data_IF_212360434806
#
_entry.id   IF_212360434806
#
_cell.length_a   1.000
_cell.length_b   1.000
_cell.length_c   1.000
_cell.angle_alpha   90.00
_cell.angle_beta   90.00
_cell.angle_gamma   90.00
#
_symmetry.space_group_name_H-M   'P 1'
#
loop_
_entity.id
_entity.type
_entity.pdbx_description
1 polymer ?
#
# COMPACT_ATOMS: atom_id res chain seq x y z
N UNK A 1 -1.07 7.80 -88.52
CA UNK A 1 -0.90 7.23 -87.08
C UNK A 1 -1.93 7.44 -85.81
N UNK A 2 -1.89 5.96 -85.49
CA UNK A 2 -3.26 5.32 -84.43
C UNK A 2 -1.96 5.48 -83.32
N UNK A 3 -2.27 6.36 -82.61
CA UNK A 3 -2.00 6.15 -80.98
C UNK A 3 -2.60 4.94 -80.23
N UNK A 4 -1.56 3.91 -80.06
CA UNK A 4 -2.29 2.81 -78.71
C UNK A 4 -2.91 3.40 -77.58
N UNK A 5 -4.02 3.51 -77.47
CA UNK A 5 -4.51 4.00 -76.51
C UNK A 5 -4.87 2.92 -74.96
N UNK A 6 -4.58 1.50 -75.79
CA UNK A 6 -5.06 0.59 -74.89
C UNK A 6 -3.75 0.01 -73.63
N UNK A 7 -2.37 0.83 -74.26
CA UNK A 7 -1.06 0.64 -73.55
C UNK A 7 -1.30 1.18 -72.09
N UNK A 8 -1.61 2.47 -71.93
CA UNK A 8 -2.11 3.53 -70.96
C UNK A 8 -3.31 3.11 -70.14
N UNK A 9 -3.69 2.74 -70.53
CA UNK A 9 -5.20 2.17 -69.83
C UNK A 9 -5.04 0.60 -68.46
N UNK A 10 -3.98 -0.15 -68.92
CA UNK A 10 -3.79 -1.23 -68.45
C UNK A 10 -2.46 -0.96 -68.01
N UNK A 11 -1.60 -0.18 -67.93
CA UNK A 11 -0.78 0.07 -67.07
C UNK A 11 -1.11 1.07 -65.80
N UNK A 12 -2.07 2.01 -66.12
CA UNK A 12 -2.62 2.88 -65.09
C UNK A 12 -3.07 1.96 -64.02
N UNK A 13 -4.20 0.65 -64.42
CA UNK A 13 -5.23 -0.29 -63.86
C UNK A 13 -4.27 -1.46 -62.70
N UNK A 14 -3.28 -1.43 -63.57
CA UNK A 14 -2.02 -2.03 -62.74
C UNK A 14 -1.10 -1.59 -61.63
N UNK A 15 -1.39 -0.22 -61.84
CA UNK A 15 -0.48 0.72 -61.11
C UNK A 15 -1.56 0.81 -59.72
N UNK A 16 -2.93 1.25 -60.27
CA UNK A 16 -3.90 1.34 -59.05
C UNK A 16 -4.42 0.07 -58.08
N UNK A 17 -4.16 -1.22 -59.34
CA UNK A 17 -4.50 -2.31 -58.08
C UNK A 17 -3.28 -2.61 -57.02
N UNK A 18 -2.14 -2.43 -57.66
CA UNK A 18 -0.56 -2.97 -56.81
C UNK A 18 -1.13 -1.98 -55.35
N UNK A 19 -1.10 -0.18 -55.77
CA UNK A 19 -1.51 0.66 -54.44
C UNK A 19 -2.60 -0.02 -53.40
N UNK A 20 -3.65 -0.49 -54.19
CA UNK A 20 -4.97 -0.46 -53.41
C UNK A 20 -4.33 -2.25 -52.21
N UNK A 21 -3.61 -2.95 -53.26
CA UNK A 21 -3.50 -3.92 -52.68
C UNK A 21 -2.08 -3.64 -51.33
N UNK A 22 -1.13 -2.66 -51.72
CA UNK A 22 -0.48 -2.31 -50.93
C UNK A 22 -0.96 -1.89 -49.65
N UNK A 23 -2.21 -0.76 -49.91
CA UNK A 23 -2.60 -0.05 -48.67
C UNK A 23 -3.54 -1.21 -47.70
N UNK A 24 -4.15 -1.92 -48.64
CA UNK A 24 -4.92 -3.41 -47.50
C UNK A 24 -4.43 -4.19 -47.06
N UNK A 25 -2.66 -4.25 -47.52
CA UNK A 25 -1.71 -4.55 -46.57
C UNK A 25 -0.92 -3.76 -45.64
N UNK A 26 -0.71 -2.56 -45.25
CA UNK A 26 -0.46 -2.11 -44.51
C UNK A 26 -1.37 -1.77 -43.29
N UNK A 27 -2.96 -1.52 -43.82
CA UNK A 27 -4.20 -1.79 -43.22
C UNK A 27 -4.28 -3.04 -42.16
N UNK A 28 -3.94 -4.00 -42.92
CA UNK A 28 -4.15 -5.58 -41.99
C UNK A 28 -3.14 -5.37 -40.84
N UNK A 29 -1.79 -5.56 -41.20
CA UNK A 29 -1.20 -5.30 -40.26
C UNK A 29 -1.10 -4.35 -39.29
N UNK A 30 -1.70 -2.61 -39.48
CA UNK A 30 -1.84 -1.94 -38.44
C UNK A 30 -3.12 -2.54 -37.61
N UNK A 31 -4.06 -3.18 -37.86
CA UNK A 31 -4.94 -3.33 -37.37
C UNK A 31 -4.68 -4.90 -36.66
N UNK A 32 -4.10 -5.79 -36.86
CA UNK A 32 -3.43 -6.59 -36.00
C UNK A 32 -2.44 -6.09 -34.94
N UNK A 33 -1.92 -5.47 -34.77
CA UNK A 33 -0.33 -4.30 -34.13
C UNK A 33 -1.42 -3.79 -33.46
N UNK A 34 -2.23 -2.77 -33.42
CA UNK A 34 -3.16 -2.15 -32.79
C UNK A 34 -4.05 -2.77 -31.74
N UNK A 35 -4.74 -3.89 -32.16
CA UNK A 35 -5.35 -4.75 -31.59
C UNK A 35 -4.30 -5.50 -30.36
N UNK A 36 -2.89 -5.61 -30.58
CA UNK A 36 -2.39 -6.22 -29.73
C UNK A 36 -2.07 -5.47 -28.85
N UNK A 37 -2.08 -4.33 -28.98
CA UNK A 37 -1.47 -3.38 -28.15
C UNK A 37 -3.18 -2.59 -26.45
N UNK A 38 -4.31 -2.86 -27.83
CA UNK A 38 -5.55 -3.00 -26.76
C UNK A 38 -5.56 -4.06 -26.44
N UNK A 39 -5.85 -4.87 -26.94
CA UNK A 39 -5.82 -6.24 -25.61
C UNK A 39 -4.86 -6.55 -24.53
N UNK A 40 -3.54 -5.40 -24.83
CA UNK A 40 -2.45 -5.92 -23.39
C UNK A 40 -3.00 -4.30 -22.37
N UNK A 41 -3.52 -3.50 -22.71
CA UNK A 41 -4.44 -2.30 -22.29
C UNK A 41 -5.66 -2.82 -21.35
N UNK A 42 -6.33 -3.58 -22.28
CA UNK A 42 -8.01 -4.54 -21.21
C UNK A 42 -7.32 -5.21 -20.94
N UNK A 43 -6.49 -6.68 -20.94
CA UNK A 43 -5.96 -7.43 -20.21
C UNK A 43 -4.44 -7.25 -18.95
N UNK A 44 -3.78 -7.01 -19.32
CA UNK A 44 -2.05 -6.83 -18.55
C UNK A 44 -1.82 -5.82 -18.17
N UNK A 45 -2.56 -4.73 -17.96
CA UNK A 45 -1.92 -3.58 -18.11
C UNK A 45 -3.74 -2.52 -18.14
N UNK A 46 -4.74 -3.58 -17.45
CA UNK A 46 -5.82 -2.86 -17.64
C UNK A 46 -6.12 -1.69 -16.29
N UNK A 47 -6.85 -0.36 -16.12
CA UNK A 47 -7.31 0.61 -15.37
C UNK A 47 -7.46 -0.29 -14.54
N UNK A 48 -8.47 -0.88 -14.52
CA UNK A 48 -9.25 -1.53 -12.68
C UNK A 48 -8.01 -2.41 -12.45
N UNK A 49 -6.93 -3.32 -13.06
CA UNK A 49 -5.60 -3.82 -12.30
C UNK A 49 -4.79 -2.96 -11.32
N UNK A 50 -4.55 -1.75 -12.17
CA UNK A 50 -3.59 -0.85 -12.14
C UNK A 50 -4.53 -0.05 -10.74
N UNK A 51 -5.74 0.47 -10.54
CA UNK A 51 -6.28 0.91 -9.80
C UNK A 51 -6.69 0.05 -8.28
N UNK A 52 -6.87 -1.55 -8.34
CA UNK A 52 -6.45 -2.33 -7.32
C UNK A 52 -5.05 -2.15 -6.75
N UNK A 53 -4.03 -2.20 -7.53
CA UNK A 53 -2.70 -1.88 -6.84
C UNK A 53 -2.17 -0.89 -6.40
N UNK A 54 -3.09 0.32 -7.00
CA UNK A 54 -3.06 1.34 -5.87
C UNK A 54 -3.39 1.37 -4.65
N UNK A 55 -4.98 0.99 -4.61
CA UNK A 55 -5.77 0.61 -3.51
C UNK A 55 -4.49 -0.09 -2.51
N UNK A 56 -4.06 -1.71 -2.75
CA UNK A 56 -3.05 -1.83 -1.86
C UNK A 56 -1.88 -1.31 -1.59
N UNK A 57 -1.37 -0.45 -2.50
CA UNK A 57 0.41 0.38 -2.00
C UNK A 57 -0.30 1.35 -1.12
N UNK A 58 -1.45 1.97 -0.80
CA UNK A 58 -1.96 3.02 0.17
C UNK A 58 -2.37 1.94 1.11
N UNK A 59 -2.77 1.31 1.12
CA UNK A 59 -3.44 0.09 2.14
C UNK A 59 -1.73 0.01 3.40
N UNK A 60 -0.62 -0.59 2.30
CA UNK A 60 0.50 -0.67 2.76
C UNK A 60 1.25 0.12 3.46
N UNK A 61 1.16 1.57 2.64
CA UNK A 61 1.62 3.00 3.17
C UNK A 61 0.84 3.16 4.52
N UNK A 62 -0.04 2.46 5.09
CA UNK A 62 -0.52 3.08 5.86
C UNK A 62 -0.76 2.09 7.14
N UNK A 63 -0.35 0.70 6.58
CA UNK A 63 0.09 -0.80 7.71
C UNK A 63 1.10 -0.07 8.88
N UNK A 64 1.36 -0.67 10.16
CA UNK A 64 2.11 -0.64 11.11
C UNK A 64 3.01 -1.76 11.06
N UNK A 65 4.37 -1.63 11.11
CA UNK A 65 5.34 -2.80 10.62
C UNK A 65 6.30 -3.37 11.73
N UNK A 66 6.22 -4.43 12.04
CA UNK A 66 7.10 -4.94 13.25
C UNK A 66 7.77 -6.07 12.74
N UNK A 67 8.68 -6.32 13.74
CA UNK A 67 10.05 -7.60 13.58
C UNK A 67 8.75 -8.38 14.99
N UNK A 68 8.56 -10.00 13.78
CA UNK A 68 8.15 -10.80 14.32
C UNK A 68 9.76 -11.79 14.70
N UNK A 69 9.45 -12.50 15.64
CA UNK A 69 10.96 -12.91 16.74
C UNK A 69 10.34 -14.62 16.65
N UNK A 70 11.01 -15.21 15.48
CA UNK A 70 10.79 -16.99 15.46
C UNK A 70 11.58 -17.68 16.30
N UNK A 71 11.75 -18.39 17.31
CA UNK A 71 12.49 -19.71 17.42
C UNK A 71 12.31 -20.57 16.39
N UNK A 72 13.51 -20.67 15.94
CA UNK A 72 13.96 -22.14 14.71
C UNK A 72 13.37 -22.93 15.60
N UNK A 73 13.78 -23.05 16.94
CA UNK A 73 13.07 -25.20 17.53
C UNK A 73 11.77 -25.30 18.29
N UNK A 74 10.65 -24.33 17.70
CA UNK A 74 9.53 -25.77 17.88
C UNK A 74 9.33 -26.78 17.40
N UNK A 75 9.86 -27.38 16.47
CA UNK A 75 10.16 -28.44 15.77
C UNK A 75 11.27 -29.61 16.92
N UNK A 76 10.59 -29.35 18.31
CA UNK A 76 11.43 -30.57 19.12
C UNK A 76 10.48 -31.68 18.71
N UNK A 77 10.48 -32.67 17.86
CA UNK A 77 10.73 -34.31 18.72
C UNK A 77 11.50 -34.45 19.96
N UNK A 78 11.01 -34.25 20.80
CA UNK A 78 11.03 -34.95 22.01
C UNK A 78 10.29 -34.54 23.16
N UNK A 79 9.69 -35.57 23.99
CA UNK A 79 8.32 -34.90 24.87
C UNK A 79 8.73 -34.90 26.12
N UNK A 80 10.07 -34.51 26.11
CA UNK A 80 10.79 -34.21 27.96
C UNK A 80 11.94 -33.05 28.34
N UNK A 81 11.46 -31.59 27.43
CA UNK A 81 11.44 -30.59 28.05
C UNK A 81 10.72 -29.65 28.05
N UNK A 82 10.19 -29.44 29.28
CA UNK A 82 9.20 -28.44 29.96
C UNK A 82 10.08 -26.83 29.75
N UNK A 83 9.93 -26.84 28.37
CA UNK A 83 10.77 -25.55 28.11
C UNK A 83 9.95 -24.26 29.06
N UNK A 84 10.67 -23.93 29.67
CA UNK A 84 10.28 -22.37 30.50
C UNK A 84 10.22 -21.65 29.24
N UNK A 85 9.28 -20.47 29.19
CA UNK A 85 8.99 -19.58 28.48
C UNK A 85 10.02 -18.26 28.67
N UNK A 86 11.33 -18.69 28.73
CA UNK A 86 12.17 -17.46 28.76
C UNK A 86 11.73 -16.79 27.86
N UNK A 87 11.07 -15.36 27.48
CA UNK A 87 11.28 -14.87 26.93
C UNK A 87 11.91 -14.66 26.11
N UNK A 88 12.18 -14.66 24.83
CA UNK A 88 13.13 -14.86 23.27
C UNK A 88 13.98 -13.06 23.14
N UNK A 89 13.21 -12.54 24.14
CA UNK A 89 14.00 -11.22 24.15
C UNK A 89 15.18 -11.00 25.48
N UNK A 90 14.88 -11.94 26.06
CA UNK A 90 15.96 -12.20 27.65
C UNK A 90 17.13 -12.63 27.13
N UNK A 91 17.37 -13.30 25.70
CA UNK A 91 18.40 -13.57 25.18
C UNK A 91 19.12 -12.97 23.91
N UNK A 92 18.08 -12.12 22.98
CA UNK A 92 18.42 -11.26 22.24
C UNK A 92 19.17 -9.97 22.93
N UNK A 93 20.25 -9.50 22.28
CA UNK A 93 21.14 -8.42 22.96
C UNK A 93 20.37 -7.13 22.34
N UNK A 94 20.03 -6.45 22.82
CA UNK A 94 18.95 -4.71 23.18
C UNK A 94 19.89 -4.28 21.61
N UNK A 95 20.99 -4.18 21.90
CA UNK A 95 22.22 -2.78 20.82
C UNK A 95 21.95 -4.06 19.44
N UNK A 96 22.46 -4.84 19.41
CA UNK A 96 22.14 -5.63 18.01
C UNK A 96 20.55 -5.57 17.53
N UNK A 97 19.53 -5.86 18.79
CA UNK A 97 18.13 -5.47 17.79
C UNK A 97 17.52 -4.28 17.83
N UNK A 98 18.37 -3.37 18.33
CA UNK A 98 17.91 -2.08 17.74
C UNK A 98 18.23 -1.15 16.41
N UNK A 99 19.96 -1.83 16.24
CA UNK A 99 20.55 -2.01 14.58
C UNK A 99 19.32 -2.89 13.81
N UNK A 100 19.01 -3.99 14.55
CA UNK A 100 18.01 -4.32 12.85
C UNK A 100 16.65 -3.93 13.35
N UNK A 101 16.42 -3.12 14.33
CA UNK A 101 14.82 -2.35 14.08
C UNK A 101 15.41 -1.04 13.08
N UNK A 102 16.77 -0.17 13.03
CA UNK A 102 16.60 0.22 12.18
C UNK A 102 17.16 0.02 10.74
N UNK A 103 17.37 -0.98 10.56
CA UNK A 103 17.32 -1.71 9.23
C UNK A 103 16.08 -2.18 8.46
N UNK A 104 15.16 -2.50 9.47
CA UNK A 104 13.95 -2.88 9.22
C UNK A 104 13.13 -1.84 9.01
N UNK A 105 13.69 -0.53 9.70
CA UNK A 105 12.67 0.30 8.70
C UNK A 105 13.35 0.88 7.70
N UNK A 106 14.60 1.31 7.09
CA UNK A 106 15.04 1.63 5.93
C UNK A 106 14.92 0.42 4.66
N UNK A 107 14.73 -0.64 5.30
CA UNK A 107 14.28 -1.59 4.37
C UNK A 107 12.19 -2.00 4.13
N UNK A 108 11.53 -1.65 4.76
CA UNK A 108 10.45 -0.99 4.88
C UNK A 108 10.36 0.17 3.84
N UNK A 109 10.65 1.58 4.11
CA UNK A 109 10.82 2.72 3.56
C UNK A 109 11.25 2.26 2.06
N UNK A 110 12.09 2.09 1.84
CA UNK A 110 12.89 1.26 0.75
C UNK A 110 11.81 0.64 -0.35
N UNK A 111 11.07 -0.57 0.68
CA UNK A 111 10.25 -1.42 0.16
C UNK A 111 8.70 -0.44 -0.40
N UNK A 112 8.24 0.33 0.77
CA UNK A 112 7.02 1.21 -0.02
C UNK A 112 7.25 2.43 -1.57
N UNK A 113 8.84 2.99 -1.32
CA UNK A 113 9.27 3.66 -2.07
C UNK A 113 9.07 3.04 -3.34
N UNK A 114 9.95 1.61 -3.60
CA UNK A 114 9.93 1.16 -4.72
C UNK A 114 8.37 0.07 -5.65
N UNK A 115 7.77 0.27 -4.61
CA UNK A 115 6.14 -0.35 -4.88
C UNK A 115 5.16 0.94 -5.62
N UNK A 116 5.63 2.13 -4.63
CA UNK A 116 4.95 2.83 -5.54
C UNK A 116 5.58 3.68 -6.99
N UNK A 117 7.06 4.21 -6.88
CA UNK A 117 7.62 4.25 -8.22
C UNK A 117 7.62 3.22 -9.30
N UNK A 118 7.29 2.08 -8.78
CA UNK A 118 6.84 1.08 -10.29
C UNK A 118 5.43 0.80 -10.28
N UNK A 119 4.63 1.40 -9.55
CA UNK A 119 3.51 0.88 -10.25
C UNK A 119 2.64 2.88 -10.83
N UNK A 120 3.69 4.00 -10.68
CA UNK A 120 3.88 5.32 -11.11
C UNK A 120 3.92 5.13 -12.58
N UNK A 121 5.21 3.93 -12.56
CA UNK A 121 5.96 3.89 -13.82
C UNK A 121 4.98 3.11 -15.28
N UNK A 122 4.29 1.93 -14.51
CA UNK A 122 3.07 1.34 -14.99
C UNK A 122 1.88 2.14 -15.02
N UNK A 123 1.62 3.28 -14.56
CA UNK A 123 0.72 4.04 -14.98
C UNK A 123 1.23 5.40 -16.21
N UNK A 124 2.01 5.69 -15.88
CA UNK A 124 2.55 6.22 -16.90
C UNK A 124 3.30 5.53 -18.24
N UNK A 125 3.58 4.51 -18.26
CA UNK A 125 3.06 3.39 -19.40
C UNK A 125 2.61 2.89 -20.19
N UNK A 126 1.52 3.00 -19.03
CA UNK A 126 -0.39 2.89 -19.79
C UNK A 126 -0.68 4.10 -20.66
N UNK A 127 -0.50 5.32 -20.06
CA UNK A 127 -0.96 6.70 -20.43
C UNK A 127 -0.21 6.62 -21.84
N UNK A 128 0.70 6.36 -22.09
CA UNK A 128 1.89 6.58 -23.18
C UNK A 128 1.17 5.27 -24.29
N UNK A 129 1.19 3.81 -23.75
CA UNK A 129 0.31 3.50 -24.60
C UNK A 129 -0.76 3.83 -25.31
N UNK A 130 -1.80 3.83 -24.83
CA UNK A 130 -2.87 5.04 -25.17
C UNK A 130 -2.66 5.87 -25.92
N UNK A 131 -1.58 6.53 -25.85
CA UNK A 131 -1.24 7.73 -26.47
C UNK A 131 -1.00 7.62 -27.96
N UNK A 132 -0.07 6.57 -28.07
CA UNK A 132 0.18 6.37 -29.21
C UNK A 132 -0.87 5.28 -30.19
N UNK A 133 -1.78 5.08 -29.08
CA UNK A 133 -3.11 4.41 -30.35
C UNK A 133 -3.78 5.81 -30.59
N UNK A 134 -4.01 6.73 -29.99
CA UNK A 134 -5.03 7.77 -30.04
C UNK A 134 -4.45 8.73 -31.16
N UNK A 135 -3.23 9.06 -30.86
CA UNK A 135 -2.18 10.53 -31.39
C UNK A 135 -1.80 9.88 -32.90
N UNK A 136 -1.24 8.57 -32.65
CA UNK A 136 -0.23 8.51 -33.69
C UNK A 136 -1.54 7.95 -35.18
N UNK A 137 -1.02 8.23 -36.29
CA UNK A 137 -1.54 8.51 -38.16
C UNK A 137 -0.60 6.65 -38.06
N UNK A 138 -1.55 5.86 -38.69
CA UNK A 138 -1.08 4.60 -39.40
C UNK A 138 0.26 4.24 -39.78
N UNK A 139 0.82 5.17 -40.14
CA UNK A 139 2.17 5.15 -41.02
C UNK A 139 3.27 5.13 -39.35
N UNK A 140 3.13 6.75 -38.83
CA UNK A 140 3.92 6.41 -37.89
C UNK A 140 3.69 5.52 -36.63
N UNK A 141 2.38 5.25 -36.66
CA UNK A 141 2.10 3.67 -35.88
C UNK A 141 3.28 2.40 -36.08
N UNK A 142 3.17 2.33 -37.59
CA UNK A 142 3.62 1.00 -37.87
C UNK A 142 5.17 1.36 -38.06
N UNK A 143 5.84 2.48 -38.12
CA UNK A 143 7.53 2.75 -37.87
C UNK A 143 7.76 2.83 -36.98
N UNK A 144 7.06 3.04 -35.87
CA UNK A 144 7.24 2.81 -34.52
C UNK A 144 7.32 1.66 -33.98
N UNK A 145 6.86 0.65 -34.31
CA UNK A 145 6.20 -1.06 -33.63
C UNK A 145 7.60 -1.17 -32.64
N UNK A 146 8.56 -1.31 -33.14
CA UNK A 146 9.45 -1.92 -32.90
C UNK A 146 9.79 -1.64 -31.21
N UNK A 147 9.45 -0.38 -31.18
CA UNK A 147 9.98 0.08 -29.63
C UNK A 147 8.55 0.61 -29.14
N UNK A 148 7.45 0.52 -29.32
CA UNK A 148 6.25 0.41 -28.95
C UNK A 148 5.84 -1.21 -28.47
N UNK A 149 6.41 -2.11 -29.15
CA UNK A 149 6.57 -3.62 -28.42
C UNK A 149 7.54 -3.70 -27.66
N UNK A 150 8.13 -2.89 -27.76
CA UNK A 150 9.84 -3.40 -26.48
C UNK A 150 9.47 -2.81 -25.44
N UNK A 151 8.60 -1.45 -25.26
CA UNK A 151 7.94 -0.80 -24.17
C UNK A 151 6.82 -1.59 -23.56
N UNK A 152 6.29 -2.34 -24.21
CA UNK A 152 4.94 -3.60 -23.35
C UNK A 152 5.98 -4.67 -22.95
N UNK A 153 6.91 -4.96 -23.65
CA UNK A 153 7.98 -5.89 -23.06
C UNK A 153 8.49 -5.25 -21.76
N UNK A 154 8.75 -4.58 -21.78
CA UNK A 154 9.61 -4.04 -20.18
C UNK A 154 8.29 -3.58 -19.16
N UNK A 155 7.18 -2.94 -19.74
CA UNK A 155 6.02 -2.75 -18.45
C UNK A 155 5.81 -4.23 -18.00
N UNK A 156 5.68 -5.24 -18.59
CA UNK A 156 5.45 -6.35 -18.58
C UNK A 156 6.37 -7.18 -17.33
N UNK A 157 7.73 -6.73 -17.71
CA UNK A 157 9.03 -6.92 -16.15
C UNK A 157 8.60 -6.03 -15.24
N UNK A 158 8.21 -4.96 -15.49
CA UNK A 158 8.15 -3.82 -14.55
C UNK A 158 7.37 -4.58 -13.50
N UNK A 159 5.78 -4.97 -14.18
CA UNK A 159 4.40 -5.69 -13.19
C UNK A 159 5.30 -6.77 -12.38
N UNK A 160 6.04 -7.83 -13.48
CA UNK A 160 6.51 -8.95 -12.73
C UNK A 160 7.39 -8.64 -11.28
N UNK A 161 8.27 -7.50 -11.81
CA UNK A 161 9.02 -7.01 -10.49
C UNK A 161 8.18 -6.70 -9.49
N UNK A 162 6.91 -5.59 -9.90
CA UNK A 162 6.23 -5.22 -8.90
C UNK A 162 5.18 -6.20 -7.75
N UNK A 163 4.65 -7.21 -8.69
CA UNK A 163 4.10 -8.34 -7.59
C UNK A 163 5.36 -9.33 -7.15
N UNK A 164 6.47 -9.36 -7.48
CA UNK A 164 7.93 -10.27 -6.64
C UNK A 164 8.08 -9.19 -5.57
N UNK A 165 8.11 -7.84 -5.44
CA UNK A 165 8.42 -6.93 -4.17
C UNK A 165 6.86 -6.86 -3.67
N UNK A 166 6.28 -7.16 -3.90
CA UNK A 166 4.67 -7.34 -2.92
C UNK A 166 5.02 -8.59 -2.06
N UNK A 167 5.58 -9.73 -3.03
CA UNK A 167 5.66 -11.35 -2.12
C UNK A 167 6.11 -11.19 -0.69
N UNK A 168 7.30 -10.04 -0.74
CA UNK A 168 8.53 -10.53 0.01
C UNK A 168 8.38 -9.54 1.42
N UNK A 169 8.66 -10.49 2.55
CA UNK A 169 8.46 -9.97 3.93
C UNK A 169 9.34 -10.47 4.63
N UNK A 170 10.35 -10.70 4.10
CA UNK A 170 11.78 -11.57 5.15
C UNK A 170 12.55 -10.34 5.42
N UNK A 171 12.86 -10.38 6.79
CA UNK A 171 14.32 -9.11 7.04
C UNK A 171 15.34 -9.40 6.79
N UNK A 172 16.29 -9.53 5.94
CA UNK A 172 17.51 -9.99 5.97
C UNK A 172 18.80 -9.39 7.00
N UNK A 173 18.74 -10.45 8.08
CA UNK A 173 19.77 -9.93 9.12
C UNK A 173 21.35 -10.44 8.56
N UNK A 174 22.46 -9.95 8.70
CA UNK A 174 23.79 -10.83 8.36
C UNK A 174 24.16 -10.48 9.85
N UNK A 175 23.74 -10.21 11.08
CA UNK A 175 24.18 -10.67 12.52
C UNK A 175 23.67 -11.68 13.51
N UNK A 176 23.84 -12.58 13.90
CA UNK A 176 23.58 -13.05 14.73
C UNK A 176 23.08 -11.99 16.26
N UNK A 177 21.81 -11.82 16.42
CA UNK A 177 20.97 -11.36 17.18
C UNK A 177 21.39 -12.07 18.97
N UNK A 178 21.89 -13.00 19.38
CA UNK A 178 22.07 -13.68 20.64
C UNK A 178 23.81 -13.30 20.67
N UNK A 179 23.50 -12.38 22.06
CA UNK A 179 24.83 -12.12 22.91
C UNK A 179 25.47 -13.42 22.79
N UNK A 180 26.82 -14.00 22.55
CA UNK A 180 27.43 -15.68 22.85
C UNK A 180 28.08 -15.27 24.23
N UNK A 181 27.67 -14.49 24.89
CA UNK A 181 28.57 -14.13 26.39
C UNK A 181 27.48 -14.71 27.45
N UNK A 182 26.54 -14.88 27.67
CA UNK A 182 25.54 -15.45 28.59
C UNK A 182 25.49 -16.83 28.37
N UNK A 183 25.36 -17.26 27.34
CA UNK A 183 25.14 -18.70 27.32
C UNK A 183 26.68 -20.10 27.14
N UNK A 184 26.75 -20.16 28.51
CA UNK A 184 27.95 -21.28 28.97
C UNK A 184 27.04 -22.56 28.50
N UNK A 185 27.45 -23.13 27.49
CA UNK A 185 27.34 -24.93 27.29
C UNK A 185 26.22 -25.20 26.38
N UNK A 186 24.99 -24.08 26.27
CA UNK A 186 24.20 -24.72 25.45
C UNK A 186 23.87 -24.39 24.11
N UNK A 187 23.25 -24.86 23.36
CA UNK A 187 23.31 -24.48 21.57
C UNK A 187 22.61 -23.23 21.31
N UNK A 188 23.47 -22.08 20.62
CA UNK A 188 23.08 -20.60 20.77
C UNK A 188 21.49 -21.35 20.02
N UNK A 189 20.64 -20.94 20.28
CA UNK A 189 19.37 -20.72 19.63
C UNK A 189 19.26 -19.73 18.14
N UNK A 190 18.95 -20.93 16.83
CA UNK A 190 18.85 -19.59 16.01
C UNK A 190 17.23 -19.21 16.03
N UNK A 191 17.76 -17.80 15.74
CA UNK A 191 16.32 -16.76 15.60
C UNK A 191 16.17 -16.60 14.02
N UNK A 192 15.33 -16.73 13.62
CA UNK A 192 14.60 -16.03 12.45
C UNK A 192 13.96 -14.99 12.89
N UNK A 193 13.81 -13.65 11.93
CA UNK A 193 13.35 -12.37 12.23
C UNK A 193 12.73 -12.10 10.47
N UNK A 194 11.14 -11.47 10.83
CA UNK A 194 10.14 -11.50 9.96
C UNK A 194 9.93 -9.86 10.16
N UNK A 195 9.49 -9.65 8.65
CA UNK A 195 9.05 -7.73 9.00
C UNK A 195 7.47 -8.09 8.52
N UNK A 196 6.30 -7.88 9.43
CA UNK A 196 4.94 -8.16 9.72
C UNK A 196 4.36 -6.20 9.48
N UNK A 197 3.54 -6.98 8.60
CA UNK A 197 2.99 -6.00 8.26
C UNK A 197 1.27 -6.09 9.01
N UNK A 198 0.79 -5.25 9.79
CA UNK A 198 -0.46 -4.36 10.23
C UNK A 198 -1.31 -4.15 9.93
N UNK A 199 -2.62 -4.54 9.50
CA UNK A 199 -3.35 -3.31 8.81
C UNK A 199 -3.62 -2.08 9.32
N UNK A 200 -3.81 -1.07 9.33
CA UNK A 200 -3.98 0.07 9.80
C UNK A 200 -5.46 0.26 11.01
N UNK A 201 -5.62 0.82 11.55
CA UNK A 201 -6.32 0.92 13.18
C UNK A 201 -7.51 1.92 12.01
N UNK A 202 -8.13 2.09 12.04
CA UNK A 202 -9.31 2.98 11.34
C UNK A 202 -10.84 3.59 12.25
N UNK A 203 -11.18 4.59 12.28
CA UNK A 203 -12.18 5.01 12.55
C UNK A 203 -13.01 4.47 12.01
N UNK A 204 -14.30 3.51 12.91
CA UNK A 204 -15.80 3.57 12.15
C UNK A 204 -16.10 5.11 11.81
N UNK A 205 -16.44 5.86 10.98
CA UNK A 205 -16.86 7.14 10.58
C UNK A 205 -18.11 7.01 10.91
N UNK A 206 -19.31 5.75 11.04
CA UNK A 206 -20.64 6.21 11.16
C UNK A 206 -20.91 5.84 12.69
N UNK A 207 -20.27 4.73 13.41
CA UNK A 207 -20.29 4.55 14.83
C UNK A 207 -19.50 5.81 15.51
N UNK A 208 -18.93 6.41 15.41
CA UNK A 208 -17.60 7.42 15.88
C UNK A 208 -18.74 8.55 16.23
N UNK A 209 -19.19 8.96 17.28
CA UNK A 209 -19.92 10.38 17.23
C UNK A 209 -19.94 11.26 18.56
N UNK A 210 -20.32 12.74 18.15
CA UNK A 210 -20.27 13.08 19.35
C UNK A 210 -21.72 13.54 20.22
N UNK A 211 -21.84 13.67 21.52
CA UNK A 211 -22.81 14.41 22.31
C UNK A 211 -22.51 15.58 22.92
N UNK A 212 -23.18 15.89 24.37
CA UNK A 212 -23.60 17.24 24.68
C UNK A 212 -21.88 17.77 25.09
N UNK A 213 -21.53 16.30 26.12
CA UNK A 213 -20.22 16.63 26.80
C UNK A 213 -19.22 15.14 26.86
N UNK A 214 -19.58 14.79 25.64
CA UNK A 214 -18.71 13.42 25.69
C UNK A 214 -18.96 12.89 24.21
N UNK A 215 -17.93 12.00 23.52
CA UNK A 215 -17.60 11.59 22.29
C UNK A 215 -17.32 10.13 22.71
N UNK A 216 -18.50 8.90 21.87
CA UNK A 216 -18.45 7.62 21.42
C UNK A 216 -17.83 8.00 20.53
N UNK A 217 -15.85 6.77 20.47
CA UNK A 217 -15.43 6.45 19.16
C UNK A 217 -15.52 5.33 18.89
N UNK A 218 -15.39 4.76 17.93
CA UNK A 218 -15.11 3.02 17.75
C UNK A 218 -14.10 2.82 16.01
N UNK A 219 -13.75 2.09 16.37
CA UNK A 219 -12.33 1.51 15.38
C UNK A 219 -12.40 0.49 14.91
N UNK A 220 -11.85 -0.05 13.95
CA UNK A 220 -11.80 -1.13 13.49
C UNK A 220 -10.08 -1.04 12.49
N UNK A 221 -9.92 -2.61 12.32
CA UNK A 221 -8.36 -3.14 11.54
C UNK A 221 -9.56 -3.67 10.70
N UNK A 222 -8.92 -3.47 9.52
CA UNK A 222 -9.89 -4.35 8.15
C UNK A 222 -9.13 -5.99 8.15
N UNK A 223 -9.79 -6.78 8.11
CA UNK A 223 -9.39 -8.41 8.39
C UNK A 223 -9.03 -9.07 9.00
N UNK A 224 -8.38 -8.03 10.21
CA UNK A 224 -8.03 -8.96 11.33
C UNK A 224 -8.34 -8.75 12.95
N UNK A 225 -9.54 -9.47 13.54
CA UNK A 225 -9.19 -9.12 14.91
C UNK A 225 -8.04 -9.74 15.38
N UNK A 226 -7.26 -8.89 16.09
CA UNK A 226 -6.11 -9.00 17.02
C UNK A 226 -6.55 -9.37 18.87
N UNK A 227 -6.59 -9.85 19.17
CA UNK A 227 -7.19 -10.04 20.38
C UNK A 227 -6.54 -9.81 21.74
N UNK A 228 -5.28 -8.98 21.29
CA UNK A 228 -4.22 -8.38 22.77
C UNK A 228 -3.70 -7.30 21.91
N UNK A 229 -4.35 -6.62 21.19
CA UNK A 229 -3.69 -4.89 20.63
C UNK A 229 -3.91 -3.73 22.05
N UNK A 230 -3.24 -3.21 22.12
CA UNK A 230 -3.43 -1.64 22.88
C UNK A 230 -3.05 -1.04 21.84
N UNK A 231 -4.33 -0.24 21.97
CA UNK A 231 -4.54 1.21 21.22
C UNK A 231 -4.29 2.64 22.34
N UNK A 232 -4.04 3.45 21.38
CA UNK A 232 -3.12 4.77 22.19
C UNK A 232 -4.42 6.21 21.29
N UNK A 233 -5.83 6.56 22.04
CA UNK A 233 -6.35 7.73 21.45
C UNK A 233 -6.17 8.97 21.80
N UNK A 234 -5.45 9.81 21.51
CA UNK A 234 -5.09 11.10 21.66
C UNK A 234 -6.33 11.57 21.26
N UNK A 235 -6.92 13.14 22.02
CA UNK A 235 -7.75 13.97 21.28
C UNK A 235 -7.36 15.36 21.88
N UNK A 236 -7.77 16.52 20.97
CA UNK A 236 -7.57 17.60 21.16
C UNK A 236 -8.37 18.57 20.71
N UNK A 237 -8.68 20.26 21.48
CA UNK A 237 -9.53 21.10 20.47
C UNK A 237 -9.19 21.53 19.86
N UNK A 238 -9.99 21.62 18.73
CA UNK A 238 -9.58 22.44 16.79
C UNK A 238 -9.28 23.62 17.68
N UNK A 239 -10.36 24.54 17.66
CA UNK A 239 -10.20 25.75 18.00
C UNK A 239 -10.43 26.54 19.20
N UNK A 240 -9.47 26.70 19.88
CA UNK A 240 -9.44 27.79 20.65
C UNK A 240 -9.87 29.04 20.72
N UNK A 241 -10.74 29.15 21.57
CA UNK A 241 -11.67 30.72 21.57
C UNK A 241 -11.12 31.39 23.10
N UNK A 242 -10.79 30.66 24.06
CA UNK A 242 -10.99 31.49 25.62
C UNK A 242 -9.79 30.88 26.31
N UNK A 243 -9.81 31.41 27.11
CA UNK A 243 -8.51 30.81 28.36
C UNK A 243 -8.42 29.47 29.03
N UNK A 244 -10.22 29.32 29.22
CA UNK A 244 -10.50 28.10 30.20
C UNK A 244 -10.96 26.99 28.86
N UNK A 245 -10.63 26.91 27.70
CA UNK A 245 -9.95 25.96 26.60
C UNK A 245 -8.65 25.52 26.19
N UNK A 246 -7.73 26.43 27.49
CA UNK A 246 -6.51 25.64 27.32
C UNK A 246 -6.46 24.10 28.30
N UNK A 247 -5.88 23.27 27.49
CA UNK A 247 -5.48 22.26 28.07
C UNK A 247 -6.46 21.02 27.87
N UNK A 248 -7.09 21.28 27.12
CA UNK A 248 -8.67 20.43 26.62
C UNK A 248 -7.81 19.66 25.23
N UNK A 249 -7.14 18.62 25.98
CA UNK A 249 -6.56 17.33 25.03
C UNK A 249 -6.09 16.08 25.82
N UNK A 250 -6.05 15.35 25.73
CA UNK A 250 -6.01 13.95 27.06
C UNK A 250 -5.56 12.71 25.67
N UNK A 251 -5.17 11.59 26.18
CA UNK A 251 -4.38 10.77 25.60
C UNK A 251 -4.98 9.46 26.83
N UNK A 252 -5.99 8.36 25.99
CA UNK A 252 -6.51 7.43 26.58
C UNK A 252 -5.33 6.07 25.91
N UNK A 253 -5.32 5.36 26.29
CA UNK A 253 -4.70 3.54 26.77
C UNK A 253 -6.32 2.91 26.35
N UNK A 254 -6.60 1.79 25.77
CA UNK A 254 -7.83 0.54 24.80
C UNK A 254 -7.14 -0.34 24.98
N UNK A 255 -8.03 -1.54 25.20
CA UNK A 255 -7.38 -2.71 24.40
C UNK A 255 -8.65 -3.17 23.99
N UNK A 256 -9.50 -2.08 23.95
CA UNK A 256 -11.05 -2.64 23.04
C UNK A 256 -10.57 -1.68 21.87
N UNK A 257 -11.81 -1.69 20.87
CA UNK A 257 -12.20 -1.27 19.61
C UNK A 257 -12.89 0.12 19.84
N UNK A 258 -13.45 0.28 21.25
CA UNK A 258 -14.50 1.21 21.52
C UNK A 258 -13.96 2.35 22.52
N UNK A 259 -14.22 3.49 22.40
CA UNK A 259 -13.93 4.55 24.31
C UNK A 259 -14.72 5.12 24.01
N UNK A 260 -15.46 5.78 24.79
CA UNK A 260 -16.27 6.72 25.73
C UNK A 260 -14.82 7.79 26.44
N UNK A 261 -14.97 9.28 25.84
CA UNK A 261 -14.31 10.18 25.93
C UNK A 261 -15.47 11.05 26.73
N UNK A 262 -15.22 11.76 28.00
CA UNK A 262 -16.31 12.10 29.10
C UNK A 262 -15.53 13.39 29.35
N UNK A 263 -16.24 14.80 29.78
CA UNK A 263 -15.73 15.71 30.06
C UNK A 263 -15.28 16.91 28.88
N UNK A 264 -15.87 16.44 27.87
CA UNK A 264 -15.74 17.71 26.47
C UNK A 264 -16.44 18.79 26.68
N UNK A 265 -15.84 20.17 25.90
CA UNK A 265 -16.86 21.24 26.13
C UNK A 265 -18.12 21.06 25.05
N UNK A 266 -19.41 21.64 25.63
CA UNK A 266 -20.17 21.69 24.53
C UNK A 266 -19.96 22.58 23.25
N UNK A 267 -20.78 22.70 22.36
CA UNK A 267 -20.30 23.22 21.29
C UNK A 267 -18.88 23.97 20.73
N UNK A 268 -18.41 22.73 20.70
CA UNK A 268 -16.73 22.76 20.18
C UNK A 268 -16.65 21.10 19.42
N UNK A 269 -15.22 21.82 18.17
CA UNK A 269 -15.05 20.90 17.68
C UNK A 269 -13.56 20.04 18.12
N UNK A 270 -13.72 18.60 18.35
CA UNK A 270 -12.28 17.95 18.65
C UNK A 270 -12.23 16.94 17.71
N UNK A 271 -10.41 17.49 17.69
CA UNK A 271 -9.79 15.89 16.62
C UNK A 271 -9.18 14.66 17.68
N UNK A 272 -9.59 13.88 17.17
CA UNK A 272 -9.50 12.05 17.61
C UNK A 272 -8.97 12.07 16.65
N UNK A 273 -7.21 11.23 17.90
CA UNK A 273 -6.43 10.33 16.69
C UNK A 273 -6.31 8.89 16.99
N UNK A 274 -6.30 8.24 16.35
CA UNK A 274 -6.19 6.67 16.88
C UNK A 274 -4.93 6.23 16.32
N UNK A 275 -3.95 5.49 17.07
CA UNK A 275 -3.06 4.80 16.65
C UNK A 275 -2.91 3.18 17.37
N UNK A 276 -1.39 2.38 17.00
CA UNK A 276 -1.64 1.38 18.25
C UNK A 276 -0.43 1.51 19.00
N UNK A 277 -0.86 1.36 20.10
CA UNK A 277 0.13 1.71 20.99
C UNK A 277 1.55 1.38 20.78
N UNK A 278 2.91 2.09 21.21
CA UNK A 278 4.43 1.57 20.53
C UNK A 278 4.52 0.72 22.13
N UNK A 279 5.00 -0.38 20.66
CA UNK A 279 6.33 -1.74 21.32
C UNK A 279 7.28 -2.04 20.62
N UNK A 280 8.01 -2.46 21.66
CA UNK A 280 9.29 -3.03 21.48
C UNK A 280 9.38 -3.35 20.49
N UNK A 281 8.53 -4.13 19.54
CA UNK A 281 9.04 -4.50 18.53
C UNK A 281 8.38 -3.89 16.91
N UNK A 282 7.69 -2.73 17.12
CA UNK A 282 7.57 -1.81 16.06
C UNK A 282 8.97 -1.09 15.50
N UNK A 283 8.53 -0.82 14.06
CA UNK A 283 9.83 -1.09 13.45
C UNK A 283 9.70 0.36 12.42
N UNK A 284 8.33 0.56 11.87
CA UNK A 284 8.17 1.80 10.93
C UNK A 284 6.29 1.80 11.27
N UNK A 285 6.30 3.03 11.83
CA UNK A 285 5.00 3.86 12.22
C UNK A 285 4.68 5.22 11.56
N UNK A 286 4.20 5.25 10.34
CA UNK A 286 3.77 6.39 10.14
C UNK A 286 2.69 6.70 10.00
N UNK A 287 1.38 6.07 10.35
CA UNK A 287 0.20 6.39 9.54
C UNK A 287 -0.32 6.40 11.09
N UNK A 288 -1.79 7.35 11.11
CA UNK A 288 -2.73 7.32 12.32
C UNK A 288 -3.84 7.76 11.54
N UNK A 289 -5.16 7.22 11.85
CA UNK A 289 -6.53 7.90 11.38
C UNK A 289 -7.06 9.11 12.43
N UNK A 290 -7.62 9.97 11.99
CA UNK A 290 -8.14 11.09 12.72
C UNK A 290 -9.53 11.17 12.11
N UNK A 291 -10.28 11.34 13.09
CA UNK A 291 -11.65 12.07 12.99
C UNK A 291 -12.00 13.63 13.66
N UNK A 292 -13.15 14.33 13.18
CA UNK A 292 -13.54 15.84 13.71
C UNK A 292 -14.59 15.47 13.84
N UNK A 293 -14.57 15.66 15.91
CA UNK A 293 -16.45 15.66 16.30
C UNK A 293 -16.56 16.69 16.62
N UNK A 294 -17.99 17.31 16.93
CA UNK A 294 -18.32 18.60 17.14
C UNK A 294 -19.49 18.14 17.99
N UNK A 295 -19.60 18.25 19.66
CA UNK A 295 -20.10 18.34 20.36
C UNK A 295 -21.68 19.09 20.32
N UNK A 296 -21.85 18.94 20.86
CA UNK A 296 -24.09 19.48 20.61
C UNK A 296 -24.00 20.48 21.43
N UNK A 297 -24.20 21.48 21.15
CA UNK A 297 -24.63 22.65 22.47
C UNK A 297 -25.92 22.72 23.76
N UNK A 298 -25.44 23.18 24.37
CA UNK A 298 -25.82 23.47 25.72
C UNK A 298 -27.43 23.95 25.43
N UNK A 299 -28.74 23.31 24.32
CA UNK A 299 -29.94 23.26 24.61
C UNK A 299 -30.00 23.44 26.28
N UNK A 300 -30.75 24.12 26.74
CA UNK A 300 -31.67 24.38 28.05
C UNK A 300 -32.93 23.73 27.64
N UNK A 301 -33.04 22.77 28.36
CA UNK A 301 -34.89 22.38 27.86
C UNK A 301 -35.11 23.52 28.45
N UNK A 302 -36.26 24.34 27.65
CA UNK A 302 -37.04 25.07 28.32
C UNK A 302 -38.46 24.13 28.78
N UNK A 303 -38.13 24.09 30.09
CA UNK A 303 -39.46 23.15 30.97
C UNK A 303 -40.47 24.23 30.68
N UNK A 304 -41.15 23.80 29.59
CA UNK A 304 -42.25 24.15 29.50
C UNK A 304 -43.13 22.86 29.59
N UNK A 305 -43.11 22.67 30.88
CA UNK A 305 -45.37 22.28 31.50
C UNK A 305 -45.02 22.68 32.92
#
# INVERSE_FOLDING_TARGET
MNVNLNEFETNSENSVRSTEEQGNAIWRRYTERSSLVRQYLQSDLSLHLLETHQKKVELLKKCCYYIEVLPTFLILRDQNLLALPTSIFQVIDPWKFQRVKKMGRSQTEIHLQLLTHLLEELQQGREELVCYLETYDMETFLSKWDSIKQRMSDLSKIMNNFISVQASRRLYTKHRLVSCADIRGSKIPDIRLFLCAKMPVMFDRNESFAHKNWAHLKWSIENQESPHEQYELHFKLVKRGTQAEFGHCGLVTRTTNTCVVQGLLPDRSYEFMIRRAEVYTLVYELWHDTITLTTKANVAEDKST
#
